data_IF_198990806349
#
_entry.id   IF_198990806349
#
_cell.length_a   1.000
_cell.length_b   1.000
_cell.length_c   1.000
_cell.angle_alpha   90.00
_cell.angle_beta   90.00
_cell.angle_gamma   90.00
#
_symmetry.space_group_name_H-M   'P 1'
#
loop_
_entity.id
_entity.type
_entity.pdbx_description
1 polymer ?
#
# COMPACT_ATOMS: atom_id res chain seq x y z
N UNK A 1 -3.82 -50.82 -30.48
CA UNK A 1 -3.74 -50.57 -29.26
C UNK A 1 -3.38 -49.40 -28.54
N UNK A 2 -3.92 -48.49 -28.51
CA UNK A 2 -3.75 -47.01 -27.80
C UNK A 2 -3.29 -47.61 -26.20
N UNK A 3 -2.21 -47.40 -25.88
CA UNK A 3 -1.51 -48.12 -24.39
C UNK A 3 -1.87 -46.55 -24.03
N UNK A 4 -2.76 -46.14 -23.33
CA UNK A 4 -3.37 -44.48 -22.36
C UNK A 4 -2.09 -44.88 -21.05
N UNK A 5 -1.13 -44.47 -20.92
CA UNK A 5 -0.18 -44.12 -19.67
C UNK A 5 -1.15 -42.99 -18.48
N UNK A 6 -1.55 -43.45 -18.02
CA UNK A 6 -2.27 -42.70 -16.64
C UNK A 6 -0.74 -42.42 -15.70
N UNK A 7 -0.63 -41.23 -16.13
CA UNK A 7 0.11 -40.95 -15.14
C UNK A 7 0.03 -40.22 -13.97
N UNK A 8 0.44 -40.46 -12.73
CA UNK A 8 -0.63 -40.48 -11.35
C UNK A 8 -0.24 -39.05 -10.84
N UNK A 9 -1.62 -38.42 -10.86
CA UNK A 9 -1.82 -37.24 -10.19
C UNK A 9 -0.78 -37.14 -9.06
N UNK A 10 0.12 -36.03 -9.43
CA UNK A 10 0.89 -35.43 -8.11
C UNK A 10 0.27 -34.38 -7.04
N UNK A 11 -0.32 -35.15 -6.62
CA UNK A 11 -0.85 -34.30 -5.47
C UNK A 11 -0.26 -33.19 -4.77
N UNK A 12 -0.38 -31.70 -5.02
CA UNK A 12 0.33 -31.11 -4.28
C UNK A 12 0.28 -30.76 -2.82
N UNK A 13 1.00 -31.09 -2.29
CA UNK A 13 1.20 -30.92 -0.70
C UNK A 13 0.70 -31.78 -0.27
N UNK A 14 1.01 -32.92 0.85
CA UNK A 14 0.51 -33.57 1.64
C UNK A 14 0.76 -32.64 2.71
N UNK A 15 -0.03 -31.79 3.29
CA UNK A 15 0.32 -31.06 4.67
C UNK A 15 1.23 -31.84 5.46
N UNK A 16 2.56 -31.52 5.73
CA UNK A 16 3.54 -31.66 6.81
C UNK A 16 2.85 -31.07 7.79
N UNK A 17 2.65 -31.92 8.81
CA UNK A 17 2.14 -31.97 10.07
C UNK A 17 3.08 -30.59 10.95
N UNK A 18 3.32 -29.90 10.35
CA UNK A 18 4.18 -28.46 11.04
C UNK A 18 3.35 -28.23 12.76
N UNK A 19 3.78 -28.71 13.87
CA UNK A 19 3.30 -28.31 14.56
C UNK A 19 2.90 -26.84 15.51
N UNK A 20 1.93 -26.63 16.15
CA UNK A 20 1.87 -25.04 16.21
C UNK A 20 3.00 -24.23 17.00
N UNK A 21 2.99 -23.38 16.12
CA UNK A 21 4.31 -22.43 16.82
C UNK A 21 5.40 -22.49 16.16
N UNK A 22 5.55 -23.34 15.04
CA UNK A 22 6.96 -23.77 14.22
C UNK A 22 6.71 -23.01 13.25
N UNK A 23 5.33 -22.40 12.30
CA UNK A 23 5.19 -21.76 10.97
C UNK A 23 5.13 -20.06 11.47
N UNK A 24 6.72 -19.13 10.86
CA UNK A 24 6.13 -18.57 10.76
C UNK A 24 4.92 -17.63 11.30
N UNK A 25 3.94 -17.87 10.41
CA UNK A 25 2.46 -17.76 10.91
C UNK A 25 1.50 -17.35 11.92
N UNK A 26 2.59 -18.36 12.68
CA UNK A 26 1.67 -18.88 14.18
C UNK A 26 2.48 -17.46 15.05
N UNK A 27 3.84 -16.91 14.66
CA UNK A 27 4.27 -15.91 15.49
C UNK A 27 4.50 -14.56 15.35
N UNK A 28 4.19 -14.48 13.75
CA UNK A 28 4.39 -12.83 13.39
C UNK A 28 3.07 -12.57 12.52
N UNK A 29 3.30 -11.06 12.42
CA UNK A 29 1.93 -10.57 11.28
C UNK A 29 2.70 -9.90 10.27
N UNK A 30 2.99 -9.81 9.15
CA UNK A 30 3.39 -9.52 8.28
C UNK A 30 2.21 -8.64 7.40
N UNK A 31 2.14 -7.37 6.65
CA UNK A 31 1.37 -6.91 6.36
C UNK A 31 1.62 -5.79 5.47
N UNK A 32 1.25 -5.61 4.31
CA UNK A 32 1.21 -4.14 3.77
C UNK A 32 0.23 -2.83 4.23
N UNK A 33 0.06 -1.48 3.68
CA UNK A 33 -1.05 -0.93 4.36
C UNK A 33 -0.76 0.41 3.25
N UNK A 34 -2.12 0.90 3.07
CA UNK A 34 -2.18 2.19 2.76
C UNK A 34 -3.04 2.69 3.53
N UNK A 35 -2.50 4.56 4.41
CA UNK A 35 -3.31 5.00 4.46
C UNK A 35 -3.59 6.40 4.20
N UNK A 36 -4.75 7.00 4.14
CA UNK A 36 -5.41 7.76 3.47
C UNK A 36 -5.93 9.14 4.34
N UNK A 37 -6.18 10.69 4.00
CA UNK A 37 -6.78 11.17 4.48
C UNK A 37 -5.85 12.61 4.48
N UNK A 38 -5.43 13.26 6.44
CA UNK A 38 -4.90 14.24 5.78
C UNK A 38 -4.08 13.48 6.39
N UNK A 39 -3.10 12.81 6.15
CA UNK A 39 -1.40 11.88 6.85
C UNK A 39 -0.10 12.36 6.21
N UNK A 40 0.10 13.35 5.14
CA UNK A 40 1.27 14.26 5.29
C UNK A 40 1.41 15.39 5.72
N UNK A 41 2.39 15.77 6.16
CA UNK A 41 2.90 16.81 6.95
C UNK A 41 2.41 17.22 8.03
N UNK A 42 2.04 16.20 8.45
CA UNK A 42 1.67 16.02 9.87
C UNK A 42 2.10 15.22 10.91
N UNK A 43 3.23 14.59 11.01
CA UNK A 43 4.44 14.28 11.30
C UNK A 43 3.85 12.50 11.73
N UNK A 44 2.88 12.14 10.54
CA UNK A 44 2.64 10.79 10.51
C UNK A 44 3.87 9.83 10.76
N UNK A 45 4.88 10.13 9.76
CA UNK A 45 6.03 9.05 9.57
C UNK A 45 6.43 8.78 10.93
N UNK A 46 6.87 9.91 12.01
CA UNK A 46 7.82 10.24 12.88
C UNK A 46 6.81 9.44 13.81
N UNK A 47 5.74 9.42 14.09
CA UNK A 47 4.86 8.53 15.20
C UNK A 47 4.69 7.31 14.83
N UNK A 48 4.37 6.95 13.71
CA UNK A 48 4.42 5.11 13.07
C UNK A 48 5.84 4.67 13.39
N UNK A 49 7.02 5.40 13.16
CA UNK A 49 8.43 4.82 13.45
C UNK A 49 8.32 4.89 14.98
N UNK A 50 7.80 5.65 15.55
CA UNK A 50 7.57 5.59 17.42
C UNK A 50 6.90 4.26 18.16
N UNK A 51 5.86 4.41 17.41
CA UNK A 51 4.70 3.53 17.55
C UNK A 51 4.92 2.22 17.12
N UNK A 52 6.19 1.72 15.93
CA UNK A 52 6.53 0.55 15.54
C UNK A 52 7.69 0.42 16.44
N UNK A 53 8.64 1.02 16.84
CA UNK A 53 9.58 0.88 18.05
C UNK A 53 9.08 0.11 19.37
N UNK A 54 7.76 1.05 20.19
CA UNK A 54 7.25 0.00 20.80
C UNK A 54 6.80 -1.19 21.02
N UNK A 55 6.13 -1.44 19.43
CA UNK A 55 5.42 -2.77 19.37
C UNK A 55 6.34 -3.63 18.99
N UNK A 56 7.48 -3.34 18.69
CA UNK A 56 8.74 -3.99 18.25
C UNK A 56 8.64 -4.70 16.74
N UNK A 57 7.86 -3.93 16.06
CA UNK A 57 7.73 -4.02 14.52
C UNK A 57 9.06 -3.66 14.16
N UNK A 58 8.83 -4.48 12.59
CA UNK A 58 10.03 -4.26 11.49
C UNK A 58 9.25 -3.66 10.20
N UNK A 59 9.78 -3.00 8.97
CA UNK A 59 9.44 -2.59 7.64
C UNK A 59 9.82 -1.37 7.87
N UNK A 60 9.06 -0.23 7.42
CA UNK A 60 8.90 0.68 6.45
C UNK A 60 7.77 1.49 6.51
N UNK A 61 7.94 2.51 6.23
CA UNK A 61 6.72 3.89 5.92
C UNK A 61 7.20 4.45 4.87
N UNK A 62 6.50 5.34 4.10
CA UNK A 62 6.64 6.72 2.84
C UNK A 62 5.74 7.20 2.79
N UNK A 63 5.60 8.30 2.74
CA UNK A 63 4.60 9.16 1.61
C UNK A 63 4.46 9.01 0.62
N UNK A 64 3.09 8.72 -0.28
CA UNK A 64 3.13 8.11 -1.76
C UNK A 64 2.97 9.72 -2.44
N UNK A 65 3.33 9.40 -3.41
CA UNK A 65 2.95 10.73 -5.02
C UNK A 65 1.21 10.69 -4.69
N UNK A 66 0.51 10.45 -4.47
CA UNK A 66 -0.72 10.39 -4.38
C UNK A 66 -1.68 11.01 -3.24
N UNK A 67 -0.92 11.42 -1.94
CA UNK A 67 -1.15 12.40 -0.66
C UNK A 67 -1.55 10.91 0.29
N UNK A 68 -1.14 9.75 -0.11
CA UNK A 68 -0.98 9.00 1.23
C UNK A 68 0.02 8.14 1.62
N UNK A 69 0.04 7.84 2.82
CA UNK A 69 0.95 6.86 3.49
C UNK A 69 1.08 5.31 3.23
N UNK A 70 2.05 4.52 2.94
CA UNK A 70 2.77 3.53 2.44
C UNK A 70 3.60 2.70 3.34
N UNK A 71 3.32 1.72 3.71
CA UNK A 71 3.89 0.59 4.06
C UNK A 71 4.14 -0.86 4.01
N UNK A 72 5.55 -1.47 4.95
CA UNK A 72 5.33 -2.65 5.28
C UNK A 72 5.42 -3.15 6.27
N UNK A 73 4.66 -3.76 7.28
CA UNK A 73 4.97 -3.94 8.95
C UNK A 73 5.03 -5.33 9.64
N UNK A 74 6.04 -5.89 10.32
CA UNK A 74 6.24 -7.43 10.57
C UNK A 74 5.98 -7.55 11.83
N UNK A 75 5.49 -7.52 12.50
CA UNK A 75 5.36 -7.08 14.44
C UNK A 75 5.06 -8.96 14.60
N UNK A 76 5.27 -9.43 15.95
CA UNK A 76 4.38 -10.64 16.90
C UNK A 76 3.05 -10.91 16.10
N UNK A 77 2.34 -11.35 16.69
CA UNK A 77 1.20 -12.26 16.00
C UNK A 77 0.51 -11.13 16.83
N UNK A 78 0.61 -11.01 17.95
CA UNK A 78 -0.25 -9.95 18.78
C UNK A 78 -0.30 -8.48 18.64
N UNK A 79 0.89 -7.66 18.52
CA UNK A 79 1.48 -6.33 18.21
C UNK A 79 0.75 -6.12 16.87
N UNK A 80 1.40 -6.72 15.65
CA UNK A 80 0.24 -6.89 14.80
C UNK A 80 -0.85 -5.92 14.30
N UNK A 81 -1.81 -6.18 15.32
CA UNK A 81 -3.02 -5.62 15.23
C UNK A 81 -2.76 -4.40 15.89
N UNK A 82 -2.17 -4.44 16.66
CA UNK A 82 -1.87 -2.62 17.17
C UNK A 82 -1.34 -1.88 16.30
N UNK A 83 -0.82 -2.28 15.78
CA UNK A 83 0.16 -1.85 14.82
C UNK A 83 -0.66 -0.89 13.75
N UNK A 84 -1.70 -1.87 13.30
CA UNK A 84 -2.94 -2.05 12.36
C UNK A 84 -3.80 -0.52 12.92
N UNK A 85 -4.01 -0.81 14.59
CA UNK A 85 -4.91 0.54 15.07
C UNK A 85 -4.33 1.84 15.20
N UNK A 86 -3.11 1.67 15.21
CA UNK A 86 -2.43 2.75 15.02
C UNK A 86 -2.29 3.74 13.92
N UNK A 87 -2.01 3.14 12.81
CA UNK A 87 -2.30 3.52 11.45
C UNK A 87 -4.13 3.69 11.03
N UNK A 88 -5.18 3.52 11.77
CA UNK A 88 -6.17 3.95 11.61
C UNK A 88 -6.49 5.20 12.45
N UNK A 89 -5.67 5.85 13.26
CA UNK A 89 -5.97 6.91 14.13
C UNK A 89 -4.66 8.22 13.79
N UNK A 90 -3.63 7.55 13.80
CA UNK A 90 -2.86 8.05 13.60
C UNK A 90 -2.19 9.17 14.50
N UNK A 91 -1.05 10.26 14.26
CA UNK A 91 -1.34 11.12 15.41
C UNK A 91 -2.08 11.91 15.72
N UNK A 92 -2.23 12.62 16.90
CA UNK A 92 -2.71 14.18 16.86
C UNK A 92 -3.91 14.80 15.81
N UNK A 93 -2.33 14.83 15.26
CA UNK A 93 -3.01 16.36 14.06
C UNK A 93 -3.41 15.43 12.94
N UNK A 94 -3.13 14.00 12.64
CA UNK A 94 -3.58 13.24 11.36
C UNK A 94 -5.11 13.35 11.49
N UNK A 95 -5.83 13.21 9.89
CA UNK A 95 -7.29 12.56 9.80
C UNK A 95 -7.13 11.74 8.93
N UNK A 96 -7.13 10.48 9.35
CA UNK A 96 -7.38 9.02 8.61
C UNK A 96 -9.13 8.60 8.17
N UNK A 97 -8.76 8.84 7.08
CA UNK A 97 -10.26 8.79 6.32
C UNK A 97 -10.21 7.13 5.79
N UNK A 98 -9.11 6.46 5.66
CA UNK A 98 -9.45 4.89 5.04
C UNK A 98 -7.77 4.87 5.35
N UNK A 99 -7.93 3.13 6.06
CA UNK A 99 -6.66 2.51 5.97
C UNK A 99 -6.98 0.97 5.30
N UNK A 100 -6.03 1.29 4.27
CA UNK A 100 -6.36 -0.60 3.08
C UNK A 100 -4.96 -1.17 3.81
N UNK A 101 -5.62 -2.48 4.35
CA UNK A 101 -4.23 -3.32 5.06
C UNK A 101 -4.50 -4.54 4.12
N UNK A 102 -3.72 -5.27 3.58
CA UNK A 102 -3.71 -6.45 2.92
C UNK A 102 -2.47 -7.41 4.19
N UNK A 103 -2.63 -8.32 4.76
CA UNK A 103 -2.16 -9.04 5.73
C UNK A 103 -1.08 -10.50 4.35
N UNK A 104 0.01 -10.75 4.94
CA UNK A 104 0.66 -11.56 4.35
C UNK A 104 0.86 -13.19 4.81
N UNK A 105 0.21 -13.96 4.02
CA UNK A 105 -0.24 -15.49 4.61
C UNK A 105 1.28 -16.22 4.90
N UNK A 106 2.33 -15.71 4.83
CA UNK A 106 3.67 -15.99 4.81
C UNK A 106 4.32 -15.05 5.96
N UNK A 107 4.20 -14.14 6.04
CA UNK A 107 4.43 -13.07 7.18
C UNK A 107 5.49 -12.30 6.22
N UNK A 108 6.29 -12.76 4.99
CA UNK A 108 7.10 -12.44 4.69
C UNK A 108 6.92 -10.47 3.96
N UNK A 109 7.50 -9.38 4.74
CA UNK A 109 7.80 -8.23 3.95
C UNK A 109 8.93 -8.24 2.67
N UNK A 110 8.72 -7.50 1.55
CA UNK A 110 9.82 -7.77 0.85
C UNK A 110 10.93 -6.70 0.95
N UNK A 111 10.82 -5.82 2.03
CA UNK A 111 11.80 -5.15 2.36
C UNK A 111 12.13 -5.54 3.98
N UNK A 112 13.20 -6.30 3.93
CA UNK A 112 13.70 -6.61 5.25
C UNK A 112 14.54 -6.05 5.60
N UNK A 113 14.31 -5.00 6.85
CA UNK A 113 15.30 -3.95 7.26
C UNK A 113 15.21 -4.77 9.23
N UNK A 114 16.60 -4.17 9.34
CA UNK A 114 16.75 -4.62 11.12
C UNK A 114 15.81 -3.75 12.24
N UNK A 115 14.97 -2.56 11.36
CA UNK A 115 14.29 -1.61 12.44
C UNK A 115 13.35 -1.28 11.40
N UNK A 116 12.37 -0.52 11.88
CA UNK A 116 11.38 0.27 11.14
C UNK A 116 11.49 1.49 10.89
N UNK A 117 11.73 1.64 9.57
CA UNK A 117 12.25 3.06 8.74
C UNK A 117 11.37 3.64 8.07
N UNK A 118 11.46 5.16 8.33
CA UNK A 118 11.05 6.05 6.72
C UNK A 118 11.93 6.06 6.10
N UNK A 119 10.91 5.86 4.95
CA UNK A 119 11.82 5.78 3.33
C UNK A 119 11.82 7.49 2.84
N UNK A 120 12.74 7.39 2.08
CA UNK A 120 12.64 9.00 0.95
C UNK A 120 11.13 8.60 0.42
N UNK A 121 10.61 9.73 -0.27
CA UNK A 121 9.24 9.97 -0.86
C UNK A 121 9.75 9.49 -2.75
N UNK A 122 11.04 9.52 -3.02
CA UNK A 122 11.34 9.15 -4.34
C UNK A 122 11.42 7.43 -4.55
N UNK A 123 11.69 6.74 -3.37
CA UNK A 123 11.89 5.19 -4.34
C UNK A 123 10.65 4.72 -3.99
N UNK A 124 10.45 4.17 -5.23
CA UNK A 124 9.79 3.33 -5.73
C UNK A 124 9.63 2.23 -5.06
N UNK A 125 8.44 2.11 -4.47
CA UNK A 125 7.54 1.35 -3.28
C UNK A 125 6.47 -0.03 -3.44
N UNK A 126 5.68 0.40 -4.62
CA UNK A 126 4.56 0.01 -4.84
C UNK A 126 4.36 -1.37 -5.36
N UNK A 127 3.25 -1.86 -5.55
CA UNK A 127 2.95 -3.46 -5.69
C UNK A 127 2.62 -3.69 -6.77
N UNK A 128 2.16 -5.17 -7.74
CA UNK A 128 1.52 -5.61 -8.64
C UNK A 128 -0.12 -5.30 -7.98
N UNK A 129 -0.49 -5.57 -6.65
CA UNK A 129 -1.88 -5.34 -6.74
C UNK A 129 -2.09 -4.64 -4.93
N UNK A 130 -3.54 -4.15 -4.71
CA UNK A 130 -3.64 -3.30 -4.03
C UNK A 130 -3.30 -4.08 -2.37
N UNK A 131 -2.99 -3.16 -1.75
CA UNK A 131 -3.14 -1.39 -1.27
C UNK A 131 -1.67 -1.47 -1.72
N UNK A 132 -1.86 -0.01 -2.23
CA UNK A 132 -0.41 1.11 -3.19
C UNK A 132 -0.10 0.01 -4.24
N UNK A 133 -1.10 0.23 -5.06
CA UNK A 133 -0.81 -0.47 -6.40
C UNK A 133 0.22 0.37 -7.61
N UNK A 134 0.99 -0.01 -8.51
CA UNK A 134 1.64 0.62 -9.15
C UNK A 134 1.10 1.57 -10.35
N UNK A 135 0.89 2.25 -10.65
CA UNK A 135 -0.16 2.96 -11.93
C UNK A 135 -0.25 2.33 -13.41
N UNK A 136 1.24 1.30 -13.75
CA UNK A 136 1.36 0.22 -14.45
C UNK A 136 0.67 -1.16 -14.31
N UNK A 137 -0.17 -1.23 -13.38
CA UNK A 137 -0.75 -2.36 -13.21
C UNK A 137 -2.13 -1.56 -12.38
N UNK A 138 -2.47 -0.32 -12.36
CA UNK A 138 -4.04 0.15 -12.14
C UNK A 138 -4.62 -0.75 -13.62
N UNK A 139 -5.51 -1.20 -13.48
CA UNK A 139 -6.46 -0.91 -14.81
C UNK A 139 -7.14 0.33 -15.04
N UNK A 140 -7.57 0.75 -16.38
CA UNK A 140 -8.21 1.45 -16.77
C UNK A 140 -8.89 2.34 -15.79
N UNK A 141 -8.16 3.38 -15.52
CA UNK A 141 -8.79 4.45 -14.39
C UNK A 141 -10.20 5.08 -15.46
N UNK A 142 -11.12 5.05 -15.04
CA UNK A 142 -12.35 5.53 -15.57
C UNK A 142 -12.30 7.33 -15.63
N UNK A 143 -12.39 7.64 -16.74
CA UNK A 143 -11.96 8.77 -17.27
C UNK A 143 -12.96 9.58 -16.18
N UNK A 144 -12.62 10.55 -15.30
CA UNK A 144 -12.97 11.36 -14.56
C UNK A 144 -14.49 12.05 -15.14
N UNK A 145 -15.43 12.06 -14.32
CA UNK A 145 -16.49 12.08 -14.47
C UNK A 145 -16.57 13.79 -14.62
N UNK A 146 -16.62 14.14 -16.25
CA UNK A 146 -16.49 15.24 -16.42
C UNK A 146 -16.97 16.45 -15.65
N UNK A 147 -15.49 17.08 -15.73
CA UNK A 147 -15.35 18.32 -15.41
C UNK A 147 -15.48 19.13 -16.82
N UNK A 148 -16.69 19.51 -17.23
CA UNK A 148 -16.99 20.70 -18.54
C UNK A 148 -15.99 21.59 -18.08
N UNK A 149 -15.09 22.34 -18.77
CA UNK A 149 -14.38 23.47 -18.79
C UNK A 149 -15.20 23.69 -19.99
N UNK A 150 -16.02 24.90 -19.77
CA UNK A 150 -16.24 25.32 -21.23
C UNK A 150 -15.34 26.60 -21.11
N UNK A 151 -14.39 26.39 -22.06
CA UNK A 151 -13.30 27.13 -22.60
C UNK A 151 -14.43 28.11 -23.63
N UNK A 152 -15.05 29.60 -23.10
CA UNK A 152 -15.70 30.19 -23.46
C UNK A 152 -14.62 31.98 -23.52
N UNK A 153 -13.65 32.00 -23.82
CA UNK A 153 -13.12 33.20 -24.19
C UNK A 153 -11.76 32.92 -25.15
N UNK A 154 -11.86 33.07 -26.31
CA UNK A 154 -11.44 34.61 -27.42
C UNK A 154 -11.73 34.26 -28.34
N UNK A 155 -13.08 34.73 -29.03
CA UNK A 155 -13.10 35.00 -30.68
C UNK A 155 -13.45 36.20 -30.81
N UNK A 156 -12.56 37.11 -30.62
CA UNK A 156 -12.79 38.55 -31.51
C UNK A 156 -11.80 38.72 -32.27
N UNK A 157 -12.68 38.47 -33.94
CA UNK A 157 -12.00 39.33 -34.70
C UNK A 157 -12.59 40.87 -34.80
N UNK A 158 -11.54 41.23 -35.26
CA UNK A 158 -11.65 42.58 -35.63
C UNK A 158 -10.49 42.95 -36.56
N UNK A 159 -11.15 43.34 -38.32
CA UNK A 159 -10.55 42.95 -39.11
C UNK A 159 -11.07 44.87 -40.01
N UNK A 160 -10.33 44.93 -39.88
CA UNK A 160 -10.37 46.48 -41.30
C UNK A 160 -11.14 47.57 -41.52
N UNK A 161 -10.84 48.89 -40.94
CA UNK A 161 -11.51 49.52 -42.37
C UNK A 161 -11.13 51.33 -41.39
N UNK A 162 -9.92 52.18 -41.92
CA UNK A 162 -10.18 53.15 -43.38
C UNK A 162 -9.01 53.60 -43.36
N UNK A 163 -8.26 54.10 -44.31
CA UNK A 163 -7.94 55.20 -45.67
C UNK A 163 -8.52 56.49 -44.41
N UNK A 164 -7.42 57.09 -44.54
CA UNK A 164 -6.72 58.51 -44.92
C UNK A 164 -5.42 58.72 -45.07
#
# INVERSE_FOLDING_TARGET
MAVLLLLPAVRPDAEVNVPRGWRKSDRFYGFRYEVRGLVQDVGFLQAAVHAAEELGCFGWIQNSKVNTVVGEARCSKLDGPKMVEFLRFGPDDARVTEVLVKPYEDTKIKLHFASFLALPDERKTCFRAIPHQCPEYAGPVAPPADTSYQDHSLTADVRAKSEL
#
